data_IF_101287229165
#
_entry.id   IF_101287229165
#
_cell.length_a   1.000
_cell.length_b   1.000
_cell.length_c   1.000
_cell.angle_alpha   90.00
_cell.angle_beta   90.00
_cell.angle_gamma   90.00
#
_symmetry.space_group_name_H-M   'P 1'
#
loop_
_entity.id
_entity.type
_entity.pdbx_description
1 polymer ?
#
# COMPACT_ATOMS: atom_id res chain seq x y z
N UNK A 1 -8.94 -13.65 -9.40
CA UNK A 1 -9.26 -13.83 -8.15
C UNK A 1 -11.01 -14.47 -8.45
N UNK A 2 -11.42 -15.01 -7.53
CA UNK A 2 -12.88 -15.54 -7.77
C UNK A 2 -13.50 -14.35 -7.30
N UNK A 3 -15.18 -14.31 -7.89
CA UNK A 3 -15.78 -13.59 -7.15
C UNK A 3 -16.86 -13.88 -6.20
N UNK A 4 -16.02 -14.19 -5.16
CA UNK A 4 -16.81 -14.71 -3.61
C UNK A 4 -16.29 -13.91 -2.23
N UNK A 5 -17.24 -13.58 -1.75
CA UNK A 5 -16.92 -12.15 -0.67
C UNK A 5 -17.45 -12.89 0.82
N UNK A 6 -16.43 -13.64 1.12
CA UNK A 6 -16.74 -14.55 2.71
C UNK A 6 -16.96 -13.07 3.83
N UNK A 7 -17.90 -13.25 4.51
CA UNK A 7 -18.13 -12.15 5.79
C UNK A 7 -18.09 -12.51 7.04
N UNK A 8 -17.16 -12.57 8.06
CA UNK A 8 -16.86 -12.84 9.36
C UNK A 8 -17.58 -11.54 9.99
N UNK A 9 -18.51 -12.07 11.28
CA UNK A 9 -18.73 -11.23 12.51
C UNK A 9 -18.03 -11.25 13.34
N UNK A 10 -17.15 -10.12 13.62
CA UNK A 10 -16.80 -10.08 15.26
C UNK A 10 -17.30 -8.67 16.22
N UNK A 11 -16.97 -9.39 17.38
CA UNK A 11 -17.39 -8.74 18.66
C UNK A 11 -17.23 -6.77 18.51
N UNK A 12 -15.90 -6.94 18.84
CA UNK A 12 -15.59 -5.14 18.53
C UNK A 12 -14.24 -4.84 17.29
N UNK A 13 -14.02 -3.76 17.34
CA UNK A 13 -13.00 -3.29 16.64
C UNK A 13 -11.35 -3.99 17.11
N UNK A 14 -11.04 -4.04 18.14
CA UNK A 14 -9.71 -4.89 18.05
C UNK A 14 -10.00 -6.01 18.13
N UNK A 15 -10.83 -7.20 17.98
CA UNK A 15 -11.17 -8.15 17.61
C UNK A 15 -10.87 -8.22 16.05
N UNK A 16 -11.94 -7.41 15.43
CA UNK A 16 -11.51 -7.58 13.86
C UNK A 16 -10.25 -7.00 13.33
N UNK A 17 -9.84 -6.19 14.17
CA UNK A 17 -8.04 -5.99 13.99
C UNK A 17 -7.30 -7.30 14.19
N UNK A 18 -7.27 -7.93 15.06
CA UNK A 18 -6.28 -9.06 15.14
C UNK A 18 -6.96 -10.24 14.20
N UNK A 19 -8.52 -10.62 13.71
CA UNK A 19 -8.39 -11.34 12.93
C UNK A 19 -8.13 -11.20 11.54
N UNK A 20 -8.24 -9.40 10.90
CA UNK A 20 -7.49 -9.11 10.19
C UNK A 20 -6.18 -9.47 10.20
N UNK A 21 -5.22 -9.17 10.85
CA UNK A 21 -3.83 -9.20 10.90
C UNK A 21 -3.29 -10.73 10.43
N UNK A 22 -4.23 -11.66 11.32
CA UNK A 22 -4.63 -13.34 10.70
C UNK A 22 -4.34 -13.89 9.74
N UNK A 23 -6.03 -12.88 8.98
CA UNK A 23 -6.45 -13.44 7.65
C UNK A 23 -5.39 -12.74 6.11
N UNK A 24 -4.85 -11.74 6.83
CA UNK A 24 -3.68 -11.09 6.03
C UNK A 24 -2.49 -12.33 5.58
N UNK A 25 -2.24 -13.26 6.56
CA UNK A 25 -1.16 -14.22 6.71
C UNK A 25 0.16 -13.63 6.73
N UNK A 26 0.40 -12.14 6.23
CA UNK A 26 1.46 -11.66 6.93
C UNK A 26 2.34 -11.24 5.09
N UNK A 27 1.58 -11.46 4.49
CA UNK A 27 1.80 -11.15 2.73
C UNK A 27 2.35 -9.90 2.82
N UNK A 28 2.09 -8.59 3.68
CA UNK A 28 1.85 -7.37 3.52
C UNK A 28 1.86 -6.47 2.36
N UNK A 29 0.67 -7.27 1.23
CA UNK A 29 0.32 -6.69 0.27
C UNK A 29 -0.67 -5.35 0.03
N UNK A 30 -2.24 -5.70 0.88
CA UNK A 30 -2.98 -4.18 0.83
C UNK A 30 -4.38 -5.10 1.49
N UNK A 31 -4.23 -4.27 2.36
CA UNK A 31 -5.42 -3.82 3.62
C UNK A 31 -6.80 -3.00 3.07
N UNK A 32 -8.05 -2.95 3.68
CA UNK A 32 -9.02 -2.03 3.69
C UNK A 32 -9.69 -2.07 4.94
N UNK A 33 -10.22 -0.64 5.26
CA UNK A 33 -11.19 -0.24 6.48
C UNK A 33 -11.99 0.81 6.24
N UNK A 34 -13.40 0.35 7.09
CA UNK A 34 -14.23 1.28 6.80
C UNK A 34 -14.41 1.93 8.48
N UNK A 35 -14.22 2.95 8.31
CA UNK A 35 -14.24 3.61 9.68
C UNK A 35 -13.99 5.32 9.61
N UNK A 36 -15.00 6.13 10.68
CA UNK A 36 -14.62 7.15 10.58
C UNK A 36 -14.10 8.04 11.79
N UNK A 37 -13.48 6.67 12.57
CA UNK A 37 -12.99 7.24 13.68
C UNK A 37 -11.51 6.88 13.49
N UNK A 38 -10.69 8.05 13.55
CA UNK A 38 -9.61 8.16 13.19
C UNK A 38 -8.12 7.13 14.14
N UNK A 39 -8.53 6.81 15.45
CA UNK A 39 -8.09 6.07 16.72
C UNK A 39 -7.95 4.46 15.74
N UNK A 40 -8.92 4.22 15.28
CA UNK A 40 -8.95 2.83 14.89
C UNK A 40 -8.49 2.65 13.54
N UNK A 41 -8.29 3.50 12.67
CA UNK A 41 -7.88 3.78 11.20
C UNK A 41 -6.54 3.66 11.74
N UNK A 42 -5.98 4.45 12.46
CA UNK A 42 -4.31 4.79 13.29
C UNK A 42 -3.66 3.19 13.70
N UNK A 43 -4.70 2.58 14.45
CA UNK A 43 -4.58 0.79 14.90
C UNK A 43 -4.05 -0.02 14.00
N UNK A 44 -5.18 0.09 12.50
CA UNK A 44 -5.58 -0.62 11.72
C UNK A 44 -3.91 -0.78 10.95
N UNK A 45 -3.74 0.72 10.82
CA UNK A 45 -2.90 0.60 9.48
C UNK A 45 -1.82 0.48 10.29
N UNK A 46 -1.50 0.58 11.88
CA UNK A 46 -0.22 -0.10 11.95
C UNK A 46 -0.31 -1.22 12.89
N UNK A 47 -1.27 -2.00 12.87
CA UNK A 47 -1.22 -3.46 12.84
C UNK A 47 -1.00 -4.70 11.52
N UNK A 48 -1.47 -3.40 10.38
CA UNK A 48 -1.19 -4.34 9.51
C UNK A 48 -0.07 -4.64 8.46
N UNK A 49 0.47 -3.00 8.86
CA UNK A 49 1.44 -3.27 8.15
C UNK A 49 1.74 -3.54 6.54
N UNK A 50 0.63 -3.19 5.85
CA UNK A 50 0.56 -3.63 4.29
C UNK A 50 1.48 -2.74 3.57
N UNK A 51 1.43 -2.83 2.51
CA UNK A 51 2.05 -2.49 1.50
C UNK A 51 1.14 -0.74 0.78
N UNK A 52 -0.09 -0.97 0.35
CA UNK A 52 -1.59 -0.09 0.84
C UNK A 52 -2.42 -0.53 1.62
N UNK A 53 -2.79 0.37 2.39
CA UNK A 53 -4.25 0.42 3.12
C UNK A 53 -4.80 1.90 2.60
N UNK A 54 -6.29 1.32 1.66
CA UNK A 54 -7.55 1.84 1.52
C UNK A 54 -8.61 1.99 2.90
N UNK A 55 -8.73 3.35 3.15
CA UNK A 55 -9.30 3.82 3.74
C UNK A 55 -10.98 4.79 3.19
N UNK A 56 -12.08 3.65 3.77
CA UNK A 56 -13.40 3.84 3.39
C UNK A 56 -13.37 4.12 1.54
N UNK A 57 -12.75 3.45 0.84
CA UNK A 57 -12.83 3.19 -0.74
C UNK A 57 -12.43 1.55 -0.84
N UNK A 58 -13.08 1.64 -2.53
CA UNK A 58 -12.82 0.22 -2.67
C UNK A 58 -11.16 -0.25 -2.93
N UNK A 59 -11.04 -1.40 -2.92
CA UNK A 59 -9.94 -1.87 -2.68
C UNK A 59 -8.61 -1.43 -4.53
N UNK A 60 -9.67 -0.91 -5.40
CA UNK A 60 -9.19 -0.80 -6.68
C UNK A 60 -8.39 1.03 -6.05
N UNK A 61 -8.78 1.73 -5.41
CA UNK A 61 -8.52 3.23 -5.23
C UNK A 61 -7.24 3.16 -4.41
N UNK A 62 -6.40 1.81 -3.81
CA UNK A 62 -5.27 1.82 -3.36
C UNK A 62 -4.59 2.17 -4.72
N UNK A 63 -4.31 1.37 -6.06
CA UNK A 63 -3.64 1.68 -6.96
C UNK A 63 -3.78 2.91 -7.73
N UNK A 64 -4.02 4.25 -7.09
CA UNK A 64 -4.10 5.30 -7.64
C UNK A 64 -4.68 5.56 -9.09
N UNK A 65 -5.04 6.58 -9.97
CA UNK A 65 -5.99 7.09 -10.78
C UNK A 65 -7.71 7.31 -10.87
N UNK A 66 -7.83 6.32 -11.21
CA UNK A 66 -9.54 6.70 -11.59
C UNK A 66 -10.30 6.52 -10.33
N UNK A 67 -9.68 5.51 -9.69
CA UNK A 67 -10.56 5.18 -8.44
C UNK A 67 -10.07 5.84 -6.73
N UNK A 68 -8.88 6.75 -6.96
CA UNK A 68 -8.10 7.25 -5.72
C UNK A 68 -7.08 8.30 -6.43
N UNK A 69 -6.18 8.62 -5.25
CA UNK A 69 -5.14 9.73 -5.16
C UNK A 69 -3.61 8.65 -5.48
N UNK A 70 -2.49 9.19 -6.32
CA UNK A 70 -1.97 8.66 -6.10
C UNK A 70 -1.14 8.11 -7.43
N UNK A 71 -0.26 7.91 -7.73
CA UNK A 71 0.05 7.39 -9.40
C UNK A 71 0.17 5.79 -9.48
N UNK A 72 -0.56 5.37 -10.79
CA UNK A 72 -0.95 3.63 -11.05
C UNK A 72 0.08 3.49 -11.60
N UNK A 73 -0.04 1.90 -11.32
CA UNK A 73 0.92 1.08 -11.61
C UNK A 73 0.06 -0.60 -11.36
N UNK A 74 0.55 -1.78 -12.40
CA UNK A 74 -0.54 -3.17 -11.81
C UNK A 74 1.11 -3.74 -11.15
N UNK A 75 2.06 -3.30 -11.32
CA UNK A 75 2.98 -3.63 -10.33
C UNK A 75 2.95 -3.13 -8.99
N UNK A 76 2.75 -4.18 -8.09
CA UNK A 76 3.35 -3.70 -6.14
C UNK A 76 4.17 -4.23 -5.54
N UNK A 77 5.07 -4.12 -5.39
CA UNK A 77 6.32 -5.07 -5.07
C UNK A 77 6.38 -4.95 -3.55
N UNK A 78 5.36 -5.67 -2.76
CA UNK A 78 5.71 -5.81 -1.38
C UNK A 78 6.86 -6.67 -0.79
N UNK A 79 7.11 -7.20 -1.23
CA UNK A 79 7.98 -8.45 -0.41
C UNK A 79 9.85 -7.89 -0.70
N UNK A 80 9.92 -6.89 -1.88
CA UNK A 80 11.16 -6.19 -2.24
C UNK A 80 11.13 -4.70 -1.08
N UNK A 81 9.86 -4.12 -1.28
CA UNK A 81 9.42 -2.74 -0.72
C UNK A 81 9.37 -1.83 -1.66
N UNK A 82 9.59 -2.08 -2.30
CA UNK A 82 9.45 -0.83 -3.49
C UNK A 82 8.32 -0.43 -3.61
N UNK A 83 7.53 -0.87 -3.61
CA UNK A 83 5.70 -0.50 -3.43
C UNK A 83 5.21 -0.43 -4.61
N UNK A 84 4.44 0.07 -4.69
CA UNK A 84 3.84 0.77 -6.02
C UNK A 84 4.98 1.11 -7.03
N UNK A 85 5.24 0.46 -7.86
CA UNK A 85 6.40 0.46 -8.83
C UNK A 85 5.77 1.83 -9.82
N UNK A 86 6.93 2.44 -10.34
CA UNK A 86 7.24 3.54 -10.97
C UNK A 86 8.27 3.28 -12.15
N UNK A 87 8.34 4.29 -13.09
CA UNK A 87 9.62 3.69 -14.21
C UNK A 87 11.05 4.05 -13.05
N UNK A 88 11.01 4.79 -12.55
CA UNK A 88 12.22 4.92 -11.78
C UNK A 88 13.10 4.07 -10.87
N UNK A 89 11.90 2.84 -10.25
CA UNK A 89 12.16 1.31 -9.77
C UNK A 89 12.70 0.19 -10.90
N UNK A 90 12.86 1.05 -12.34
CA UNK A 90 13.01 -0.06 -13.08
C UNK A 90 14.26 0.63 -14.12
N UNK A 91 14.74 2.10 -13.23
CA UNK A 91 16.06 2.40 -13.54
C UNK A 91 17.24 2.41 -12.54
N UNK A 92 18.34 1.90 -13.18
CA UNK A 92 19.59 2.58 -12.26
C UNK A 92 19.76 3.93 -12.30
N UNK A 93 19.70 4.23 -10.38
CA UNK A 93 20.04 5.75 -10.45
C UNK A 93 21.89 5.57 -10.51
N UNK A 94 22.20 6.74 -11.38
CA UNK A 94 23.50 6.85 -11.39
C UNK A 94 23.53 8.48 -10.98
N UNK A 95 25.05 8.62 -10.16
CA UNK A 95 25.33 9.71 -9.57
C UNK A 95 26.49 10.09 -10.57
N UNK A 96 26.27 10.85 -11.38
CA UNK A 96 27.41 11.85 -12.02
C UNK A 96 27.77 13.26 -10.29
N UNK A 97 29.22 13.36 -10.95
CA UNK A 97 29.90 14.46 -10.29
C UNK A 97 30.89 15.41 -10.79
N UNK A 98 30.95 16.76 -11.52
CA UNK A 98 32.01 17.39 -11.76
C UNK A 98 33.01 18.11 -11.27
N UNK A 99 34.17 17.99 -11.00
CA UNK A 99 34.63 18.93 -10.12
C UNK A 99 35.51 20.12 -11.05
N UNK A 100 35.85 21.16 -10.62
CA UNK A 100 36.02 22.23 -11.26
C UNK A 100 34.92 22.50 -12.74
N UNK A 101 35.28 22.96 -13.92
CA UNK A 101 34.01 22.73 -14.74
C UNK A 101 34.11 21.65 -15.35
N UNK A 102 32.53 21.28 -15.70
CA UNK A 102 32.12 20.51 -17.36
C UNK A 102 32.78 21.69 -18.36
N UNK A 103 33.91 21.83 -19.10
CA UNK A 103 34.35 22.41 -19.91
C UNK A 103 33.34 21.86 -21.36
N UNK A 104 32.26 23.29 -21.32
CA UNK A 104 31.65 23.39 -22.04
C UNK A 104 32.14 24.46 -23.22
N UNK A 105 32.77 24.63 -24.33
CA UNK A 105 33.35 25.25 -24.92
C UNK A 105 32.84 26.20 -25.78
#
# INVERSE_FOLDING_TARGET
MMPYMPVVRVKDVDEGIALAVKAEHGYGHTAMIYSNNFQNIAKFTKALNTTIVVVNGPSLAGNGGMAGEGYFSHTIASPTGEGVCTPRNFARVRRLTTYKSPQIV
#
